data_IF_317476429391
#
_entry.id   IF_317476429391
#
_cell.length_a   1.000
_cell.length_b   1.000
_cell.length_c   1.000
_cell.angle_alpha   90.00
_cell.angle_beta   90.00
_cell.angle_gamma   90.00
#
_symmetry.space_group_name_H-M   'P 1'
#
loop_
_entity.id
_entity.type
_entity.pdbx_description
1 polymer ?
#
# COMPACT_ATOMS: atom_id res chain seq x y z
N UNK A 1 -59.42 -39.07 16.82
CA UNK A 1 -59.67 -37.72 15.68
C UNK A 1 -58.30 -37.21 15.50
N UNK A 2 -57.35 -37.64 14.93
CA UNK A 2 -56.33 -36.16 15.07
C UNK A 2 -56.33 -36.11 13.61
N UNK A 3 -56.58 -34.57 13.47
CA UNK A 3 -56.50 -33.21 12.29
C UNK A 3 -55.02 -32.65 12.16
N UNK A 4 -54.11 -33.41 11.24
CA UNK A 4 -53.17 -32.80 10.60
C UNK A 4 -52.99 -31.82 9.74
N UNK A 5 -52.71 -30.43 10.60
CA UNK A 5 -52.82 -29.24 10.33
C UNK A 5 -51.35 -29.49 9.13
N UNK A 6 -51.65 -29.67 8.28
CA UNK A 6 -50.79 -29.30 7.04
C UNK A 6 -50.39 -27.78 6.39
N UNK A 7 -48.73 -27.66 6.92
CA UNK A 7 -48.23 -25.92 7.03
C UNK A 7 -48.26 -26.02 5.72
N UNK A 8 -48.69 -24.85 5.07
CA UNK A 8 -48.51 -24.52 3.51
C UNK A 8 -47.37 -23.99 3.29
N UNK A 9 -46.19 -24.76 3.16
CA UNK A 9 -45.15 -24.77 2.24
C UNK A 9 -44.86 -23.42 1.56
N UNK A 10 -45.14 -22.29 2.10
CA UNK A 10 -44.50 -20.94 0.87
C UNK A 10 -43.60 -21.55 0.12
N UNK A 11 -43.93 -21.58 -1.32
CA UNK A 11 -42.43 -21.89 -2.52
C UNK A 11 -42.44 -20.31 -2.49
N UNK A 12 -41.20 -19.91 -2.74
CA UNK A 12 -40.36 -18.69 -3.28
C UNK A 12 -41.02 -18.20 -4.82
N UNK A 13 -41.49 -17.60 -5.10
CA UNK A 13 -42.03 -16.95 -6.74
C UNK A 13 -40.51 -16.75 -7.39
N UNK A 14 -40.66 -17.08 -8.84
CA UNK A 14 -39.16 -16.80 -9.47
C UNK A 14 -39.48 -14.97 -9.87
N UNK A 15 -40.34 -14.29 -9.86
CA UNK A 15 -40.50 -12.77 -9.51
C UNK A 15 -39.89 -12.16 -8.57
N UNK A 16 -40.08 -12.98 -7.60
CA UNK A 16 -39.11 -12.27 -6.11
C UNK A 16 -37.90 -12.77 -6.13
N UNK A 17 -37.68 -13.31 -6.44
CA UNK A 17 -35.95 -13.42 -6.64
C UNK A 17 -35.48 -12.66 -8.01
N UNK A 18 -36.30 -12.62 -9.41
CA UNK A 18 -35.95 -11.62 -9.87
C UNK A 18 -35.40 -10.43 -9.35
N UNK A 19 -36.95 -9.85 -8.91
CA UNK A 19 -36.71 -8.23 -7.96
C UNK A 19 -35.91 -8.07 -7.86
N UNK A 20 -35.25 -8.80 -5.91
CA UNK A 20 -34.39 -8.57 -5.57
C UNK A 20 -32.72 -8.71 -6.25
N UNK A 21 -32.38 -9.67 -7.47
CA UNK A 21 -31.33 -9.61 -7.91
C UNK A 21 -31.38 -8.56 -8.60
N UNK A 22 -32.10 -7.87 -9.36
CA UNK A 22 -31.84 -6.94 -10.18
C UNK A 22 -31.30 -5.39 -8.92
N UNK A 23 -32.49 -5.40 -7.86
CA UNK A 23 -32.13 -4.49 -6.70
C UNK A 23 -30.44 -5.10 -6.61
N UNK A 24 -30.50 -5.64 -6.29
CA UNK A 24 -28.93 -6.12 -5.78
C UNK A 24 -28.01 -6.06 -7.05
N UNK A 25 -28.21 -5.72 -8.45
CA UNK A 25 -27.38 -5.35 -9.07
C UNK A 25 -27.26 -3.49 -9.44
N UNK A 26 -28.27 -3.44 -9.34
CA UNK A 26 -28.01 -1.64 -9.43
C UNK A 26 -27.59 -1.22 -7.71
N UNK A 27 -27.70 -1.51 -6.77
CA UNK A 27 -26.61 -1.14 -5.82
C UNK A 27 -25.23 -1.72 -5.65
N UNK A 28 -24.80 -3.10 -6.65
CA UNK A 28 -23.70 -3.36 -7.05
C UNK A 28 -23.21 -2.23 -7.73
N UNK A 29 -23.84 -2.00 -8.57
CA UNK A 29 -22.73 -1.09 -10.00
C UNK A 29 -22.55 0.34 -9.22
N UNK A 30 -23.21 1.21 -7.87
CA UNK A 30 -22.97 1.86 -7.23
C UNK A 30 -21.88 1.70 -6.36
N UNK A 31 -21.92 0.69 -5.18
CA UNK A 31 -21.24 0.94 -4.25
C UNK A 31 -19.86 -0.25 -4.42
N UNK A 32 -19.68 -0.51 -5.67
CA UNK A 32 -18.24 -1.23 -5.70
C UNK A 32 -17.00 -0.07 -6.61
N UNK A 33 -17.58 0.42 -6.94
CA UNK A 33 -16.46 1.67 -7.64
C UNK A 33 -16.43 2.85 -6.48
N UNK A 34 -17.63 3.09 -5.55
CA UNK A 34 -17.36 4.10 -4.39
C UNK A 34 -16.34 3.34 -3.79
N UNK A 35 -16.60 1.81 -3.18
CA UNK A 35 -15.98 1.37 -2.13
C UNK A 35 -14.18 1.64 -2.54
N UNK A 36 -14.30 1.01 -4.10
CA UNK A 36 -12.66 1.04 -4.47
C UNK A 36 -12.05 2.05 -4.40
N UNK A 37 -12.71 3.73 -4.82
CA UNK A 37 -12.06 4.85 -4.26
C UNK A 37 -11.59 4.98 -3.15
N UNK A 38 -12.57 4.97 -2.30
CA UNK A 38 -12.12 5.04 -0.71
C UNK A 38 -11.25 4.10 -0.47
N UNK A 39 -11.21 2.73 -0.22
CA UNK A 39 -9.73 1.92 -0.60
C UNK A 39 -8.70 2.61 -0.97
N UNK A 40 -8.75 3.11 -2.26
CA UNK A 40 -7.49 3.43 -2.84
C UNK A 40 -7.37 4.95 -1.54
N UNK A 41 -8.04 6.12 -1.64
CA UNK A 41 -7.71 6.97 -0.64
C UNK A 41 -7.18 6.47 0.80
N UNK A 42 -7.64 5.46 0.97
CA UNK A 42 -7.23 4.91 2.23
C UNK A 42 -5.80 5.03 2.33
N UNK A 43 -5.69 4.15 0.89
CA UNK A 43 -3.96 3.82 1.16
C UNK A 43 -2.98 4.71 0.40
N UNK A 44 -3.57 5.95 -0.14
CA UNK A 44 -2.88 6.51 -0.25
C UNK A 44 -2.62 7.72 1.36
N UNK A 45 -3.09 7.91 2.00
CA UNK A 45 -3.12 8.52 3.47
C UNK A 45 -2.14 7.60 4.13
N UNK A 46 -2.05 6.11 4.13
CA UNK A 46 -1.46 5.15 4.62
C UNK A 46 0.04 5.36 3.99
N UNK A 47 0.21 5.24 2.93
CA UNK A 47 1.79 5.92 2.43
C UNK A 47 2.16 7.56 2.59
N UNK A 48 1.38 8.29 2.65
CA UNK A 48 1.54 9.81 3.01
C UNK A 48 2.14 9.41 4.26
N UNK A 49 1.50 8.85 5.11
CA UNK A 49 2.25 9.01 6.89
C UNK A 49 3.16 7.55 6.81
N UNK A 50 3.27 7.16 6.05
CA UNK A 50 4.83 5.70 5.99
C UNK A 50 5.66 6.60 5.22
N UNK A 51 5.92 7.98 4.34
CA UNK A 51 6.79 8.23 4.02
C UNK A 51 7.09 9.51 5.12
N UNK A 52 6.85 9.88 5.65
CA UNK A 52 6.85 10.94 6.97
C UNK A 52 7.55 10.31 7.96
N UNK A 53 6.87 9.42 8.40
CA UNK A 53 8.12 8.65 9.42
C UNK A 53 9.40 7.80 9.18
N UNK A 54 9.40 7.57 8.09
CA UNK A 54 10.74 6.58 7.38
C UNK A 54 11.71 7.87 7.40
N UNK A 55 11.37 8.80 6.36
CA UNK A 55 12.19 10.44 5.96
C UNK A 55 12.36 10.51 7.47
N UNK A 56 11.93 10.84 8.80
CA UNK A 56 12.08 11.39 10.32
C UNK A 56 13.07 10.28 10.16
N UNK A 57 13.25 8.85 10.55
CA UNK A 57 13.96 7.62 10.94
C UNK A 57 15.27 8.12 9.89
N UNK A 58 15.41 8.13 8.51
CA UNK A 58 16.43 8.67 7.66
C UNK A 58 17.56 9.60 7.87
N UNK A 59 16.24 10.62 8.37
CA UNK A 59 17.21 12.00 8.65
C UNK A 59 17.80 11.69 9.99
N UNK A 60 17.09 11.49 11.39
CA UNK A 60 17.58 10.80 12.74
C UNK A 60 18.91 9.76 12.22
N UNK A 61 18.82 8.92 11.43
CA UNK A 61 20.03 7.52 11.32
C UNK A 61 21.31 8.94 10.60
N UNK A 62 21.16 9.88 9.95
CA UNK A 62 21.95 10.92 9.25
C UNK A 62 22.56 11.62 10.12
N UNK A 63 21.38 12.37 11.19
CA UNK A 63 22.13 12.95 12.07
C UNK A 63 23.41 12.30 13.69
N UNK A 64 22.82 10.95 13.72
CA UNK A 64 23.33 9.94 14.48
C UNK A 64 25.19 9.46 13.97
N UNK A 65 24.71 9.22 12.53
CA UNK A 65 25.78 8.87 11.76
C UNK A 65 26.25 10.02 11.07
N UNK A 66 26.92 10.78 11.70
CA UNK A 66 27.70 12.20 11.30
C UNK A 66 27.55 12.55 9.79
N UNK A 67 26.10 12.79 9.59
CA UNK A 67 25.13 13.40 8.22
C UNK A 67 25.63 12.08 7.30
N UNK A 68 26.08 11.35 7.38
CA UNK A 68 25.83 10.14 6.10
C UNK A 68 24.51 9.28 6.24
N UNK A 69 24.12 9.28 5.81
CA UNK A 69 22.84 8.45 5.19
C UNK A 69 22.61 6.90 5.30
N UNK A 70 21.74 6.12 4.84
CA UNK A 70 21.64 4.49 4.97
C UNK A 70 21.97 4.16 3.60
N UNK A 71 22.55 3.14 3.46
CA UNK A 71 23.19 2.87 1.92
C UNK A 71 22.13 1.67 1.43
N UNK A 72 21.42 2.23 0.92
CA UNK A 72 19.78 1.73 0.85
C UNK A 72 20.65 0.44 -1.06
N UNK A 73 21.42 0.66 -1.31
CA UNK A 73 22.09 -0.24 -2.45
C UNK A 73 22.99 -0.92 -2.35
N UNK A 74 23.70 -0.82 -1.57
CA UNK A 74 24.07 -2.55 -0.65
C UNK A 74 23.62 -3.10 0.24
N UNK A 75 22.77 -2.43 1.39
CA UNK A 75 21.76 -3.24 2.38
C UNK A 75 20.69 -3.15 2.42
N UNK A 76 20.11 -2.64 1.16
CA UNK A 76 18.73 -2.39 1.66
C UNK A 76 18.03 -1.97 2.66
N UNK A 77 17.12 -1.85 3.34
CA UNK A 77 16.69 -1.51 4.93
C UNK A 77 17.87 -2.36 5.84
N UNK A 78 18.73 -3.34 5.22
CA UNK A 78 19.41 -4.18 6.67
C UNK A 78 19.03 -5.24 7.16
N UNK A 79 19.64 -5.57 8.47
CA UNK A 79 18.94 -6.11 9.41
C UNK A 79 19.33 -5.88 10.69
N UNK A 80 18.70 -6.41 11.16
CA UNK A 80 18.37 -6.27 12.62
C UNK A 80 19.97 -6.49 13.96
N UNK A 81 21.10 -7.19 12.76
CA UNK A 81 22.00 -7.73 13.23
C UNK A 81 23.37 -6.74 12.75
N UNK A 82 22.71 -5.78 11.93
CA UNK A 82 24.03 -5.21 11.01
C UNK A 82 24.28 -4.10 11.43
N UNK A 83 25.17 -3.27 12.08
CA UNK A 83 25.84 -2.19 12.62
C UNK A 83 25.44 -1.36 11.52
N UNK A 84 24.75 -0.13 11.47
CA UNK A 84 24.88 1.02 10.46
C UNK A 84 23.75 1.15 9.43
N UNK A 85 22.89 0.50 9.69
CA UNK A 85 21.00 -0.21 8.99
C UNK A 85 20.27 0.27 9.60
N UNK A 86 18.97 0.37 8.96
CA UNK A 86 17.83 1.04 9.51
C UNK A 86 17.17 0.19 10.31
N UNK A 87 17.00 -1.01 10.15
CA UNK A 87 16.40 -2.15 10.70
C UNK A 87 17.47 -2.46 12.07
N UNK A 88 16.45 -1.95 13.53
CA UNK A 88 17.33 -2.60 14.06
C UNK A 88 16.47 -1.57 15.44
N UNK A 89 16.96 -1.47 16.93
CA UNK A 89 16.28 -1.08 18.00
C UNK A 89 16.27 0.40 17.70
N UNK A 90 16.63 0.94 16.70
CA UNK A 90 16.81 2.50 17.01
C UNK A 90 15.72 3.48 16.00
N UNK A 91 15.98 2.25 14.65
CA UNK A 91 15.24 3.51 13.63
C UNK A 91 13.91 3.01 13.25
N UNK A 92 14.04 1.72 12.77
CA UNK A 92 13.00 0.42 12.39
C UNK A 92 12.68 -0.56 12.97
N UNK A 93 11.76 -1.31 12.56
CA UNK A 93 11.85 -2.42 13.78
C UNK A 93 11.63 -4.07 12.27
N UNK A 94 11.24 -3.43 11.07
CA UNK A 94 11.38 -4.17 9.99
C UNK A 94 10.95 -3.41 8.56
N UNK A 95 11.28 -3.88 7.75
CA UNK A 95 11.13 -3.19 6.28
C UNK A 95 10.07 -3.16 6.49
N UNK A 96 9.16 -1.29 6.11
CA UNK A 96 8.63 -1.00 5.95
C UNK A 96 7.80 -1.83 4.15
N UNK A 97 6.18 -1.69 3.79
CA UNK A 97 5.85 -2.69 3.02
C UNK A 97 4.79 -1.26 2.44
N UNK A 98 5.34 -0.86 1.20
CA UNK A 98 4.73 0.21 0.42
C UNK A 98 3.38 -0.18 -0.20
N UNK A 99 2.08 0.70 0.96
CA UNK A 99 0.35 0.34 0.62
C UNK A 99 0.21 0.68 -0.81
N UNK A 100 1.09 1.48 -1.54
CA UNK A 100 0.97 1.71 -3.30
C UNK A 100 1.02 0.82 -4.07
N UNK A 101 2.16 -0.23 -3.72
CA UNK A 101 2.84 -1.22 -4.21
C UNK A 101 1.52 -2.03 -5.59
N UNK A 102 2.06 -2.20 -6.64
CA UNK A 102 1.01 -2.52 -7.88
C UNK A 102 1.24 -4.51 -7.36
N UNK A 103 0.41 -5.06 -6.90
CA UNK A 103 0.43 -6.11 -7.19
C UNK A 103 0.66 -7.09 -8.73
N UNK A 104 0.33 -6.44 -9.54
CA UNK A 104 0.63 -7.24 -10.81
C UNK A 104 2.12 -6.90 -11.08
N UNK A 105 2.84 -6.32 -10.58
CA UNK A 105 4.54 -5.82 -11.37
C UNK A 105 5.07 -7.06 -10.21
N UNK A 106 6.00 -7.93 -10.76
CA UNK A 106 6.75 -8.83 -9.86
C UNK A 106 5.83 -9.29 -8.53
N UNK A 107 4.60 -9.45 -8.49
CA UNK A 107 3.95 -9.79 -7.29
C UNK A 107 4.19 -8.86 -6.07
N UNK A 108 3.46 -9.13 -4.95
CA UNK A 108 4.15 -8.43 -3.62
C UNK A 108 5.32 -8.88 -2.75
N UNK A 109 6.32 -9.51 -3.63
CA UNK A 109 7.58 -9.92 -2.83
C UNK A 109 8.05 -8.52 -3.08
N UNK A 110 7.89 -7.32 -4.27
CA UNK A 110 9.32 -6.39 -3.83
C UNK A 110 8.24 -5.35 -2.97
N UNK A 111 7.49 -5.36 -2.45
CA UNK A 111 6.50 -4.02 -1.66
C UNK A 111 7.16 -4.11 -0.48
N UNK A 112 8.49 -4.46 -0.04
CA UNK A 112 9.29 -3.44 0.87
C UNK A 112 10.66 -3.62 0.25
N UNK A 113 11.08 -3.77 -0.81
CA UNK A 113 12.46 -3.56 -1.55
C UNK A 113 12.36 -1.81 -1.58
N UNK A 114 14.11 -1.39 -1.29
CA UNK A 114 14.88 -0.29 -1.76
C UNK A 114 15.87 -0.16 -2.62
N UNK A 115 15.64 0.53 -3.24
CA UNK A 115 16.67 1.31 -4.08
C UNK A 115 17.34 2.58 -3.90
N UNK A 116 18.70 3.13 -4.20
CA UNK A 116 19.29 4.23 -4.47
C UNK A 116 18.79 5.01 -5.59
N UNK A 117 18.85 6.21 -6.21
CA UNK A 117 18.18 6.80 -7.22
C UNK A 117 19.19 7.87 -7.39
N UNK A 118 19.12 8.57 -8.35
CA UNK A 118 19.56 10.17 -8.61
C UNK A 118 18.80 11.19 -9.17
N UNK A 119 19.46 12.25 -9.35
CA UNK A 119 18.52 13.12 -10.10
C UNK A 119 17.19 12.54 -10.56
N UNK A 120 15.88 13.32 -10.31
CA UNK A 120 14.85 13.29 -10.82
C UNK A 120 14.06 12.38 -10.60
N UNK A 121 14.68 11.41 -10.42
CA UNK A 121 13.78 9.68 -9.74
C UNK A 121 12.99 9.72 -8.91
N UNK A 122 11.81 9.46 -8.91
CA UNK A 122 10.95 9.35 -7.24
C UNK A 122 10.59 7.74 -7.56
N UNK A 123 10.56 6.75 -8.19
CA UNK A 123 9.81 5.78 -8.11
C UNK A 123 10.72 5.20 -9.03
N UNK A 124 10.04 3.76 -9.18
CA UNK A 124 10.80 2.56 -9.32
C UNK A 124 9.89 1.19 -9.92
N UNK A 125 10.17 0.93 -11.17
CA UNK A 125 9.01 -0.45 -10.87
C UNK A 125 10.09 -2.04 -10.79
N UNK A 126 11.26 -1.95 -10.03
CA UNK A 126 11.90 -3.07 -9.53
C UNK A 126 11.92 -3.04 -7.93
N UNK A 127 11.82 -1.34 -7.56
CA UNK A 127 11.72 -0.95 -6.26
C UNK A 127 10.92 -0.65 -5.49
N UNK A 128 10.11 -1.09 -4.31
CA UNK A 128 9.08 -0.40 -3.46
C UNK A 128 9.03 0.81 -3.07
N UNK A 129 10.43 1.18 -2.59
CA UNK A 129 10.76 2.27 -2.31
C UNK A 129 12.32 2.77 -3.23
N UNK A 130 12.03 3.93 -2.86
CA UNK A 130 13.14 4.94 -3.73
C UNK A 130 13.97 6.15 -3.20
N UNK A 131 15.61 5.88 -2.49
CA UNK A 131 16.18 6.70 -2.24
C UNK A 131 16.82 7.60 -2.76
N UNK A 132 15.85 9.07 -2.97
CA UNK A 132 16.97 10.05 -3.96
C UNK A 132 18.22 10.63 -3.37
N UNK A 133 19.62 10.65 -4.14
CA UNK A 133 20.90 11.24 -3.29
C UNK A 133 20.91 12.28 -2.96
N UNK A 134 19.93 13.33 -4.43
CA UNK A 134 20.56 14.42 -4.49
C UNK A 134 19.65 15.06 -3.04
N UNK A 135 18.31 14.98 -3.43
CA UNK A 135 17.12 15.18 -2.23
C UNK A 135 17.59 14.71 -1.00
N UNK A 136 18.14 13.83 -0.73
CA UNK A 136 18.28 12.67 0.67
C UNK A 136 16.83 12.35 1.19
N UNK A 137 15.77 12.19 -0.11
CA UNK A 137 14.53 11.66 0.73
C UNK A 137 13.79 10.25 -0.11
N UNK A 138 13.15 9.43 0.85
CA UNK A 138 12.57 8.70 0.39
C UNK A 138 11.39 9.16 -0.43
N UNK A 139 11.18 7.94 -1.46
CA UNK A 139 10.04 8.60 -2.50
C UNK A 139 9.19 6.82 -2.68
N UNK A 140 7.61 6.95 -2.80
CA UNK A 140 6.83 5.13 -2.54
C UNK A 140 6.57 5.45 -4.22
N UNK A 141 7.19 4.00 -4.94
CA UNK A 141 6.80 3.82 -5.99
C UNK A 141 5.72 3.45 -6.06
N UNK A 142 4.81 4.19 -7.62
CA UNK A 142 3.56 3.83 -7.87
C UNK A 142 3.15 5.07 -6.96
N UNK A 143 3.20 6.22 -6.28
CA UNK A 143 2.27 7.43 -5.52
C UNK A 143 2.66 8.11 -5.58
N UNK A 144 2.25 9.63 -6.42
CA UNK A 144 2.32 10.99 -6.36
C UNK A 144 2.06 11.57 -5.17
N UNK A 145 3.39 12.38 -4.38
CA UNK A 145 3.71 12.80 -3.37
C UNK A 145 2.98 14.30 -3.31
N UNK A 146 2.16 14.90 -4.31
CA UNK A 146 2.15 16.03 -4.53
C UNK A 146 0.18 16.33 -4.71
N UNK A 147 -0.38 15.25 -5.13
CA UNK A 147 -1.45 15.02 -5.16
C UNK A 147 -2.07 14.17 -4.01
N UNK A 148 -1.37 13.08 -3.45
CA UNK A 148 -1.46 12.28 -2.45
C UNK A 148 -2.39 10.85 -3.15
N UNK A 149 -2.09 10.85 -4.47
CA UNK A 149 -2.56 10.24 -5.01
C UNK A 149 -2.15 8.64 -5.64
N UNK A 150 -2.25 7.22 -5.51
CA UNK A 150 -1.62 5.71 -6.47
C UNK A 150 -1.69 5.83 -7.69
N UNK A 151 -0.90 5.84 -8.24
CA UNK A 151 -0.81 6.09 -10.07
C UNK A 151 -0.52 5.01 -10.28
N UNK A 152 -0.73 4.35 -11.85
CA UNK A 152 -0.42 2.68 -12.40
C UNK A 152 1.01 3.10 -12.82
N UNK A 153 1.77 4.57 -12.73
CA UNK A 153 3.19 4.76 -13.45
C UNK A 153 3.84 4.56 -12.29
N UNK A 154 5.36 3.70 -12.20
CA UNK A 154 5.98 3.89 -10.87
C UNK A 154 6.94 5.19 -11.01
N UNK A 155 7.36 6.11 -11.99
CA UNK A 155 8.00 7.08 -12.38
C UNK A 155 7.25 8.45 -11.98
N UNK A 156 6.42 8.17 -11.38
CA UNK A 156 6.02 9.54 -11.14
C UNK A 156 6.57 10.77 -10.07
#
# INVERSE_FOLDING_TARGET
MQVRNRGRNRAFTLVEILIVVVILGILAAIVVPQFTNAANDARGGNVTTQLQTLNNQTELFAARNNGEYPDFDADGWGDDATAGTMIGDDYLKTAPSNPAWNPDDNGGALATTVETVGAGVFGSVTSAWVFNTDTNTLYASYYDEVNGVITTTATD
#
